data_IF_068450893924
#
_entry.id   IF_068450893924
#
_cell.length_a   1.000
_cell.length_b   1.000
_cell.length_c   1.000
_cell.angle_alpha   90.00
_cell.angle_beta   90.00
_cell.angle_gamma   90.00
#
_symmetry.space_group_name_H-M   'P 1'
#
loop_
_entity.id
_entity.type
_entity.pdbx_description
1 polymer ?
#
# COMPACT_ATOMS: atom_id res chain seq x y z
N UNK A 1 11.98 -27.23 3.60
CA UNK A 1 12.38 -26.15 4.24
C UNK A 1 10.61 -25.34 4.13
N UNK A 2 10.27 -25.42 5.36
CA UNK A 2 8.91 -24.86 5.86
C UNK A 2 8.94 -23.55 5.41
N UNK A 3 7.42 -23.50 4.39
CA UNK A 3 6.70 -22.79 3.69
C UNK A 3 6.88 -21.38 4.89
N UNK A 4 7.81 -20.13 4.61
CA UNK A 4 7.42 -18.88 5.97
C UNK A 4 5.84 -18.34 5.66
N UNK A 5 5.13 -18.84 6.85
CA UNK A 5 3.87 -18.30 6.55
C UNK A 5 3.56 -16.31 6.26
N UNK A 6 2.79 -16.63 5.42
CA UNK A 6 2.93 -14.78 5.19
C UNK A 6 1.95 -14.04 6.12
N UNK A 7 2.93 -12.98 6.73
CA UNK A 7 2.65 -12.09 7.99
C UNK A 7 3.05 -10.42 7.35
N UNK A 8 1.97 -10.29 7.73
CA UNK A 8 2.34 -8.30 7.43
C UNK A 8 1.66 -7.85 8.46
N UNK A 9 2.07 -6.47 9.00
CA UNK A 9 1.05 -5.72 9.60
C UNK A 9 0.21 -4.66 8.91
N UNK A 10 -0.91 -3.88 8.75
CA UNK A 10 -1.14 -2.70 8.43
C UNK A 10 -0.85 -1.52 9.83
N UNK A 11 -0.06 0.18 9.12
CA UNK A 11 -0.45 1.21 9.78
C UNK A 11 -1.09 2.35 9.03
N UNK A 12 -2.13 2.58 9.95
CA UNK A 12 -3.06 3.76 9.26
C UNK A 12 -1.81 4.84 9.48
N UNK A 13 -1.57 5.94 8.44
CA UNK A 13 -0.27 6.86 8.67
C UNK A 13 -1.53 8.33 8.57
N UNK A 14 -2.38 8.42 8.13
CA UNK A 14 -3.38 9.35 8.39
C UNK A 14 -4.10 9.54 9.72
N UNK A 15 -3.81 11.06 10.48
CA UNK A 15 -4.33 11.54 11.64
C UNK A 15 -5.25 12.91 11.73
N UNK A 16 -6.25 12.81 12.31
CA UNK A 16 -7.22 13.69 12.26
C UNK A 16 -6.65 14.69 13.59
N UNK A 17 -6.61 16.11 13.76
CA UNK A 17 -6.29 16.95 14.65
C UNK A 17 -7.55 18.00 14.33
N UNK A 18 -8.02 18.54 15.50
CA UNK A 18 -9.06 19.87 15.64
C UNK A 18 -9.60 20.00 13.72
N UNK A 19 -10.21 18.82 12.91
CA UNK A 19 -10.49 19.13 11.80
C UNK A 19 -9.44 18.78 10.56
N UNK A 20 -8.49 19.25 11.47
CA UNK A 20 -7.09 18.86 10.20
C UNK A 20 -6.94 17.30 9.77
N UNK A 21 -6.85 16.98 7.98
CA UNK A 21 -6.04 15.62 8.21
C UNK A 21 -4.31 16.13 7.94
N UNK A 22 -3.64 15.21 8.54
CA UNK A 22 -2.13 15.08 8.88
C UNK A 22 -1.87 13.86 8.66
N UNK A 23 -0.30 13.32 8.33
CA UNK A 23 0.33 12.37 8.13
C UNK A 23 1.64 12.15 8.35
N UNK A 24 2.73 11.20 8.23
CA UNK A 24 4.07 11.65 7.97
C UNK A 24 4.64 11.94 6.57
N UNK A 25 5.21 12.82 6.20
CA UNK A 25 5.69 13.63 5.56
C UNK A 25 5.82 13.03 4.19
N UNK A 26 6.87 12.38 3.80
CA UNK A 26 7.43 11.60 3.23
C UNK A 26 6.05 10.52 2.41
N UNK A 27 5.70 9.75 2.83
CA UNK A 27 4.83 8.98 2.86
C UNK A 27 3.11 10.00 2.23
N UNK A 28 3.21 10.96 2.54
CA UNK A 28 1.84 11.80 2.74
C UNK A 28 2.54 12.58 0.99
N UNK A 29 3.45 12.85 1.12
CA UNK A 29 3.56 13.52 -0.34
C UNK A 29 3.69 12.64 -1.46
N UNK A 30 4.26 11.72 -1.40
CA UNK A 30 4.20 10.64 -2.47
C UNK A 30 3.12 10.10 -2.79
N UNK A 31 2.00 10.00 -1.93
CA UNK A 31 0.52 9.76 -1.98
C UNK A 31 -0.60 10.92 -2.81
N UNK A 32 0.38 11.91 -2.61
CA UNK A 32 -0.24 13.11 -3.32
C UNK A 32 0.27 13.21 -4.84
N UNK A 33 1.34 13.28 -4.83
CA UNK A 33 2.13 13.34 -6.13
C UNK A 33 1.46 11.99 -7.08
N UNK A 34 1.11 10.72 -6.86
CA UNK A 34 0.70 9.79 -7.27
C UNK A 34 -1.10 10.15 -7.70
N UNK A 35 -1.18 10.63 -6.68
CA UNK A 35 -3.20 11.02 -7.24
C UNK A 35 -3.05 12.01 -7.94
N UNK A 36 -2.21 12.84 -7.94
CA UNK A 36 -2.06 14.11 -9.36
C UNK A 36 -1.45 13.59 -10.31
N UNK A 37 -1.10 12.44 -10.33
CA UNK A 37 -0.19 12.15 -11.41
C UNK A 37 -1.47 11.08 -12.59
N UNK A 38 -1.94 10.18 -11.49
CA UNK A 38 -2.96 9.05 -12.20
C UNK A 38 -4.35 9.60 -12.17
N UNK A 39 -4.78 11.01 -11.52
CA UNK A 39 -6.04 11.30 -11.54
C UNK A 39 -6.64 10.80 -10.93
N UNK A 40 -6.93 10.40 -9.28
CA UNK A 40 -7.42 9.72 -8.13
C UNK A 40 -7.65 10.78 -6.98
N UNK A 41 -8.23 11.32 -5.83
CA UNK A 41 -8.83 11.26 -4.90
C UNK A 41 -8.22 10.29 -4.04
N UNK A 42 -7.72 10.78 -3.26
CA UNK A 42 -7.65 9.62 -1.61
C UNK A 42 -8.08 10.45 -0.43
N UNK A 43 -8.24 9.38 0.68
CA UNK A 43 -8.91 9.46 1.97
C UNK A 43 -8.32 9.05 2.99
N UNK A 44 -7.61 7.68 2.46
CA UNK A 44 -6.61 6.76 3.23
C UNK A 44 -5.48 6.27 2.88
N UNK A 45 -4.39 6.48 3.82
CA UNK A 45 -3.28 5.85 4.18
C UNK A 45 -2.29 5.42 4.83
N UNK A 46 -1.98 3.70 4.32
CA UNK A 46 -1.33 3.14 5.52
C UNK A 46 0.13 2.21 4.74
N UNK A 47 0.93 2.41 6.03
CA UNK A 47 2.18 1.72 5.39
C UNK A 47 1.59 -0.20 5.78
N UNK A 48 2.45 -1.01 4.89
CA UNK A 48 2.62 -2.40 4.54
C UNK A 48 3.37 -2.89 5.58
N UNK A 49 3.72 -3.46 6.33
CA UNK A 49 5.34 -4.06 6.84
C UNK A 49 5.26 -5.40 6.80
N UNK A 50 5.77 -6.08 6.37
CA UNK A 50 6.19 -7.56 6.34
C UNK A 50 6.97 -8.09 7.09
N UNK A 51 6.56 -9.11 8.00
CA UNK A 51 7.85 -10.34 8.63
C UNK A 51 9.15 -10.69 7.35
N UNK A 52 9.09 -10.61 6.47
CA UNK A 52 9.90 -11.17 5.15
C UNK A 52 10.11 -9.23 4.94
N UNK A 53 11.90 -9.05 5.27
CA UNK A 53 11.77 -7.56 4.93
C UNK A 53 12.36 -7.22 3.50
N UNK A 54 12.60 -8.67 2.91
CA UNK A 54 12.97 -8.44 1.57
C UNK A 54 12.58 -8.10 0.67
N UNK A 55 10.73 -8.43 1.09
CA UNK A 55 9.37 -7.59 0.53
C UNK A 55 9.59 -6.70 -0.53
N UNK A 56 9.41 -6.52 -1.97
CA UNK A 56 9.52 -5.07 -2.28
C UNK A 56 10.81 -4.08 -2.03
N UNK A 57 11.82 -4.96 -1.87
CA UNK A 57 13.22 -4.49 -1.25
C UNK A 57 13.88 -4.81 -2.70
N UNK A 58 14.86 -3.87 -3.17
CA UNK A 58 16.28 -4.15 -4.08
C UNK A 58 17.39 -4.51 -3.00
N UNK A 59 18.87 -4.69 -3.83
CA UNK A 59 19.66 -4.97 -3.30
C UNK A 59 20.94 -3.68 -3.92
N UNK A 60 20.96 -2.77 -3.03
CA UNK A 60 21.67 -1.92 -3.93
C UNK A 60 22.78 -1.64 -2.68
N UNK A 61 24.12 -1.31 -2.93
CA UNK A 61 25.24 -0.84 -1.98
C UNK A 61 25.54 -1.95 -0.75
N UNK A 62 25.17 -3.66 -1.40
CA UNK A 62 25.59 -4.50 -0.44
C UNK A 62 24.62 -4.75 0.91
N UNK A 63 23.60 -3.82 0.84
CA UNK A 63 22.21 -3.77 1.53
C UNK A 63 20.72 -3.92 0.94
N UNK A 64 20.32 -4.48 1.67
CA UNK A 64 18.58 -4.11 0.99
C UNK A 64 18.14 -2.47 1.35
N UNK A 65 17.54 -2.28 0.04
CA UNK A 65 16.33 -1.19 0.18
C UNK A 65 15.75 -0.55 0.95
N UNK A 66 15.28 0.92 1.59
CA UNK A 66 14.40 1.10 2.02
C UNK A 66 13.12 1.77 1.43
N UNK A 67 12.58 0.96 1.10
CA UNK A 67 11.49 1.36 -0.15
C UNK A 67 10.33 0.86 1.02
N UNK A 68 9.53 2.03 0.85
CA UNK A 68 7.96 1.22 1.67
C UNK A 68 7.01 0.79 0.95
N UNK A 69 5.85 0.01 1.51
CA UNK A 69 5.15 -0.30 0.83
C UNK A 69 3.83 0.17 1.26
N UNK A 70 3.08 1.06 0.72
CA UNK A 70 2.13 1.76 0.95
C UNK A 70 0.73 1.21 0.21
N UNK A 71 -0.26 1.53 0.65
CA UNK A 71 -1.80 1.53 0.50
C UNK A 71 -2.31 2.66 0.38
N UNK A 72 -2.62 3.37 -0.68
CA UNK A 72 -3.66 4.39 -0.76
C UNK A 72 -5.06 4.18 -1.09
N UNK A 73 -5.87 4.73 -0.28
CA UNK A 73 -7.36 4.33 -0.68
C UNK A 73 -8.00 5.29 -0.59
N UNK A 74 -9.75 4.82 -0.71
CA UNK A 74 -10.72 6.05 -0.60
C UNK A 74 -12.03 5.60 -0.29
N UNK A 75 -12.75 5.46 0.79
CA UNK A 75 -13.63 5.12 1.47
C UNK A 75 -14.60 5.70 1.18
N UNK A 76 -16.06 5.45 0.36
CA UNK A 76 -17.04 6.20 -0.11
C UNK A 76 -17.72 5.57 1.27
N UNK A 77 -19.14 5.89 0.80
CA UNK A 77 -20.66 5.46 1.60
C UNK A 77 -21.13 4.12 1.45
N UNK A 78 -20.58 3.80 0.41
CA UNK A 78 -21.36 2.47 -0.49
C UNK A 78 -19.87 1.45 -1.18
N UNK A 79 -18.65 2.26 -0.73
CA UNK A 79 -17.73 1.35 -1.86
C UNK A 79 -16.11 1.77 -1.25
N UNK A 80 -15.55 0.90 -1.54
CA UNK A 80 -14.48 1.17 -1.39
C UNK A 80 -13.06 1.07 -2.32
N UNK A 81 -12.09 1.63 -2.76
CA UNK A 81 -11.05 1.85 -3.75
C UNK A 81 -9.73 1.52 -2.66
N UNK A 82 -8.91 0.71 -3.41
CA UNK A 82 -7.85 0.78 -2.84
C UNK A 82 -6.60 0.59 -4.10
N UNK A 83 -5.48 0.94 -3.46
CA UNK A 83 -3.91 0.79 -4.54
C UNK A 83 -2.87 0.63 -3.78
N UNK A 84 -2.41 -0.43 -3.82
CA UNK A 84 -0.85 -0.90 -3.43
C UNK A 84 0.43 -0.12 -4.51
N UNK A 85 1.24 0.52 -3.53
CA UNK A 85 2.64 1.01 -4.08
C UNK A 85 3.56 0.30 -3.35
N UNK A 86 4.87 0.20 -4.57
CA UNK A 86 6.12 0.34 -3.48
C UNK A 86 6.90 2.08 -3.85
N UNK A 87 6.74 2.71 -2.64
CA UNK A 87 7.67 4.22 -2.70
C UNK A 87 9.49 3.45 -2.21
N UNK A 88 10.06 3.98 -3.80
CA UNK A 88 11.42 3.72 -3.93
C UNK A 88 11.94 5.20 -3.38
N UNK A 89 11.50 6.10 -2.98
CA UNK A 89 11.89 7.73 -2.51
C UNK A 89 12.31 8.38 -3.56
N UNK A 90 12.75 7.64 -4.91
CA UNK A 90 12.30 8.78 -6.18
C UNK A 90 11.62 8.48 -7.04
N UNK A 91 10.43 7.69 -6.58
CA UNK A 91 9.07 7.48 -7.63
C UNK A 91 8.53 6.68 -6.96
N UNK A 92 7.30 5.54 -7.62
CA UNK A 92 6.61 4.85 -7.66
C UNK A 92 6.40 3.94 -8.14
N UNK A 93 6.18 2.33 -7.94
CA UNK A 93 6.08 1.06 -8.32
C UNK A 93 4.55 0.94 -8.11
N UNK A 94 3.24 0.98 -9.34
CA UNK A 94 2.07 0.60 -9.14
C UNK A 94 1.95 -0.78 -8.59
N UNK A 95 1.61 -1.74 -7.66
CA UNK A 95 1.37 -3.60 -7.45
C UNK A 95 0.17 -3.57 -8.21
N UNK A 96 -1.05 -3.12 -7.92
CA UNK A 96 -1.95 -3.65 -7.73
C UNK A 96 -3.21 -2.51 -7.23
N UNK A 97 -4.57 -2.79 -7.77
CA UNK A 97 -5.91 -1.69 -7.57
C UNK A 97 -7.08 -2.53 -7.85
N UNK A 98 -7.73 -2.23 -6.78
CA UNK A 98 -9.31 -2.84 -6.61
C UNK A 98 -10.63 -2.19 -6.11
N UNK A 99 -11.44 -1.88 -6.86
CA UNK A 99 -12.72 -1.60 -5.70
C UNK A 99 -13.15 -3.20 -5.00
N UNK A 100 -14.04 -2.66 -3.71
CA UNK A 100 -14.62 -4.04 -2.93
C UNK A 100 -15.86 -4.23 -3.88
N UNK A 101 -16.57 -3.65 -4.49
CA UNK A 101 -17.64 -3.83 -5.07
C UNK A 101 -17.89 -4.81 -6.59
N UNK A 102 -16.24 -4.85 -7.28
CA UNK A 102 -15.86 -5.49 -8.55
C UNK A 102 -15.56 -6.81 -8.02
N UNK A 103 -14.74 -6.89 -6.74
CA UNK A 103 -14.31 -8.02 -6.41
C UNK A 103 -12.71 -8.36 -7.47
N UNK A 104 -12.86 -8.00 -8.51
CA UNK A 104 -11.47 -7.69 -9.13
C UNK A 104 -10.14 -7.26 -8.75
N UNK A 105 -8.73 -7.75 -9.27
CA UNK A 105 -7.56 -7.19 -8.55
C UNK A 105 -7.06 -6.86 -9.69
N UNK A 106 -6.60 -5.78 -10.55
CA UNK A 106 -5.78 -5.87 -11.64
C UNK A 106 -4.50 -5.17 -11.02
N UNK A 107 -3.59 -6.29 -11.03
CA UNK A 107 -2.09 -6.33 -11.26
C UNK A 107 -1.38 -5.78 -12.15
N UNK A 108 -0.50 -4.50 -11.98
CA UNK A 108 -0.04 -4.12 -13.06
C UNK A 108 1.20 -4.65 -13.29
N UNK A 109 1.73 -4.46 -15.06
CA UNK A 109 2.47 -5.08 -15.52
C UNK A 109 4.12 -4.49 -14.95
N UNK A 110 3.47 -3.40 -14.72
CA UNK A 110 5.09 -2.75 -14.03
C UNK A 110 5.57 -3.64 -12.82
N UNK A 111 5.43 -4.10 -12.20
CA UNK A 111 5.37 -4.60 -10.57
C UNK A 111 5.99 -5.83 -11.67
N UNK A 112 5.47 -6.66 -12.68
CA UNK A 112 5.82 -7.74 -13.10
C UNK A 112 7.02 -7.66 -13.31
N UNK A 113 7.76 -6.68 -14.20
CA UNK A 113 8.62 -6.32 -14.88
C UNK A 113 9.89 -6.28 -13.83
N UNK A 114 9.12 -5.24 -12.47
CA UNK A 114 10.25 -4.55 -11.64
C UNK A 114 11.23 -6.27 -10.94
N UNK A 115 11.82 -5.96 -10.80
CA UNK A 115 13.45 -6.74 -9.93
C UNK A 115 12.78 -6.34 -8.48
N UNK A 116 12.22 -7.00 -7.71
CA UNK A 116 12.78 -6.88 -6.13
C UNK A 116 13.48 -8.58 -5.99
N UNK A 117 13.57 -8.32 -4.57
CA UNK A 117 14.23 -9.87 -3.79
C UNK A 117 13.75 -10.80 -3.98
N UNK A 118 12.25 -10.06 -3.66
CA UNK A 118 11.13 -10.74 -3.26
C UNK A 118 9.97 -10.13 -3.51
N UNK A 119 9.20 -10.38 -4.26
CA UNK A 119 7.74 -10.11 -4.38
C UNK A 119 6.16 -10.21 -4.20
N UNK A 120 5.75 -9.97 -3.91
CA UNK A 120 4.38 -10.30 -3.52
C UNK A 120 3.48 -11.06 -4.74
N UNK A 121 2.68 -12.14 -5.00
CA UNK A 121 2.74 -12.85 -5.69
C UNK A 121 0.76 -12.53 -5.44
N UNK A 122 0.13 -13.29 -6.34
CA UNK A 122 -1.20 -12.65 -6.70
C UNK A 122 -2.40 -12.94 -5.46
N UNK A 123 -2.07 -14.26 -4.72
CA UNK A 123 -2.52 -14.71 -3.39
C UNK A 123 -2.08 -13.30 -2.37
N UNK A 124 -1.21 -13.45 -2.44
CA UNK A 124 -1.05 -12.34 -1.06
C UNK A 124 -1.35 -10.77 -1.42
N UNK A 125 -1.22 -10.10 -1.91
CA UNK A 125 -2.31 -9.15 -2.73
C UNK A 125 -3.62 -9.35 -2.70
N UNK A 126 -4.19 -10.27 -2.74
CA UNK A 126 -5.47 -11.14 -2.80
C UNK A 126 -5.64 -10.83 -1.33
N UNK A 127 -4.99 -11.64 -0.44
CA UNK A 127 -5.26 -11.63 1.14
C UNK A 127 -5.20 -10.38 1.48
N UNK A 128 -4.03 -9.03 1.39
CA UNK A 128 -4.42 -7.77 2.10
C UNK A 128 -5.76 -6.72 1.49
N UNK A 129 -5.82 -6.87 0.34
CA UNK A 129 -7.22 -6.13 -0.02
C UNK A 129 -8.20 -6.97 0.58
N UNK A 130 -8.81 -8.28 0.62
CA UNK A 130 -9.82 -8.46 1.18
C UNK A 130 -9.55 -8.62 2.68
N UNK A 131 -8.66 -9.05 3.41
CA UNK A 131 -8.32 -7.94 5.22
C UNK A 131 -8.94 -6.92 4.94
N UNK A 132 -8.50 -5.56 4.28
CA UNK A 132 -9.01 -4.52 4.56
C UNK A 132 -10.52 -4.13 4.00
N UNK A 133 -11.01 -4.62 2.65
CA UNK A 133 -12.15 -4.74 2.61
C UNK A 133 -13.62 -5.95 3.56
N UNK A 134 -12.91 -6.88 4.27
CA UNK A 134 -13.45 -7.32 5.26
C UNK A 134 -13.46 -6.68 7.00
N UNK A 135 -12.54 -5.84 6.97
CA UNK A 135 -12.35 -4.95 8.15
C UNK A 135 -11.47 -3.66 7.63
N UNK A 136 -12.26 -2.43 7.03
CA UNK A 136 -11.78 -0.85 6.94
C UNK A 136 -11.43 -0.32 8.34
N UNK A 137 -11.62 -0.66 9.37
CA UNK A 137 -10.78 -0.13 10.15
C UNK A 137 -9.76 0.14 10.37
N UNK A 138 -9.02 -1.14 9.13
CA UNK A 138 -7.41 -1.51 9.23
C UNK A 138 -6.41 -0.08 8.98
N UNK A 139 -7.09 0.88 7.86
CA UNK A 139 -6.43 1.80 7.47
C UNK A 139 -7.73 3.22 7.76
N UNK A 140 -8.19 2.80 9.06
CA UNK A 140 -9.05 4.80 9.42
C UNK A 140 -8.00 5.63 9.57
N UNK A 141 -8.74 6.66 9.65
CA UNK A 141 -7.86 8.06 10.23
C UNK A 141 -7.48 8.05 12.01
N UNK A 142 -6.73 7.74 12.43
CA UNK A 142 -6.76 7.99 14.04
C UNK A 142 -7.32 9.28 14.45
N UNK A 143 -8.38 9.67 15.71
CA UNK A 143 -8.30 10.38 16.09
C UNK A 143 -7.05 10.76 17.29
N UNK A 144 -6.45 11.40 16.88
CA UNK A 144 -5.63 11.92 18.27
C UNK A 144 -6.08 12.67 18.81
#
# INVERSE_FOLDING_TARGET
MEKQQFTYSIQPLLEEKQGSISGPMSPLEFAKEIAQQVGFKFNRLARLWFADERINQCREDGGLTGHDTLIIGTVYKNDIWLSLWVDTGVGGVAIAMAYRSDGSIDFTDLYRERHYVCKLNEKQVTDIFQSIFNDPSQINIKTA
#
